data_IF_261482474067
#
_entry.id   IF_261482474067
#
_cell.length_a   1.000
_cell.length_b   1.000
_cell.length_c   1.000
_cell.angle_alpha   90.00
_cell.angle_beta   90.00
_cell.angle_gamma   90.00
#
_symmetry.space_group_name_H-M   'P 1'
#
loop_
_entity.id
_entity.type
_entity.pdbx_description
1 polymer ?
#
# COMPACT_ATOMS: atom_id res chain seq x y z
N UNK A 1 26.09 -19.49 -35.73
CA UNK A 1 24.40 -18.79 -35.73
C UNK A 1 23.42 -19.62 -34.62
N UNK A 2 23.18 -20.95 -35.19
CA UNK A 2 21.88 -21.87 -33.98
C UNK A 2 22.55 -22.55 -33.03
N UNK A 3 23.90 -22.93 -33.24
CA UNK A 3 24.40 -23.42 -31.92
C UNK A 3 24.87 -22.18 -30.73
N UNK A 4 24.68 -20.98 -30.93
CA UNK A 4 25.47 -19.56 -29.65
C UNK A 4 23.53 -19.41 -29.27
N UNK A 5 22.76 -19.71 -30.00
CA UNK A 5 21.15 -19.49 -29.89
C UNK A 5 20.84 -20.86 -28.92
N UNK A 6 20.97 -22.30 -29.09
CA UNK A 6 20.60 -23.12 -28.31
C UNK A 6 21.34 -22.96 -26.81
N UNK A 7 22.72 -22.56 -26.66
CA UNK A 7 23.66 -22.60 -25.44
C UNK A 7 23.16 -21.04 -25.24
N UNK A 8 22.71 -20.00 -25.01
CA UNK A 8 22.34 -19.15 -24.57
C UNK A 8 20.71 -18.95 -24.61
N UNK A 9 19.96 -19.99 -24.98
CA UNK A 9 18.62 -19.85 -25.26
C UNK A 9 17.88 -19.57 -23.26
N UNK A 10 18.82 -20.61 -22.96
CA UNK A 10 18.35 -20.60 -21.48
C UNK A 10 18.65 -19.14 -20.92
N UNK A 11 19.61 -18.16 -20.67
CA UNK A 11 20.43 -17.31 -20.36
C UNK A 11 19.21 -15.93 -21.16
N UNK A 12 18.89 -16.40 -22.36
CA UNK A 12 17.97 -15.33 -23.10
C UNK A 12 16.21 -14.98 -22.71
N UNK A 13 16.71 -16.75 -21.92
CA UNK A 13 14.72 -16.82 -21.77
C UNK A 13 14.79 -16.33 -20.00
N UNK A 14 15.53 -16.95 -19.44
CA UNK A 14 15.97 -16.37 -18.32
C UNK A 14 15.66 -15.21 -18.12
N UNK A 15 16.63 -14.55 -18.67
CA UNK A 15 16.84 -12.85 -18.55
C UNK A 15 15.61 -12.33 -19.12
N UNK A 16 15.14 -12.50 -20.49
CA UNK A 16 13.43 -12.62 -20.42
C UNK A 16 12.91 -12.32 -19.16
N UNK A 17 12.90 -13.29 -18.79
CA UNK A 17 11.63 -13.63 -17.62
C UNK A 17 12.06 -12.56 -16.53
N UNK A 18 13.27 -12.30 -16.18
CA UNK A 18 13.72 -11.19 -14.91
C UNK A 18 13.08 -9.61 -15.69
N UNK A 19 13.88 -9.64 -17.07
CA UNK A 19 13.43 -8.40 -17.38
C UNK A 19 11.96 -8.38 -17.25
N UNK A 20 10.87 -8.64 -17.47
CA UNK A 20 9.22 -8.63 -17.36
C UNK A 20 9.01 -8.63 -15.92
N UNK A 21 9.78 -9.19 -14.75
CA UNK A 21 9.28 -9.20 -13.50
C UNK A 21 9.77 -8.02 -13.18
N UNK A 22 11.16 -6.93 -13.89
CA UNK A 22 11.18 -5.79 -13.04
C UNK A 22 10.53 -4.98 -13.70
N UNK A 23 10.02 -5.04 -14.94
CA UNK A 23 8.92 -4.18 -15.74
C UNK A 23 7.57 -4.38 -15.16
N UNK A 24 7.06 -5.38 -14.22
CA UNK A 24 5.96 -5.59 -13.80
C UNK A 24 5.94 -4.36 -12.22
N UNK A 25 7.20 -4.51 -11.77
CA UNK A 25 7.52 -4.03 -10.51
C UNK A 25 7.61 -2.42 -10.59
N UNK A 26 8.25 -2.31 -12.06
CA UNK A 26 8.25 -0.75 -11.99
C UNK A 26 6.79 -0.29 -12.64
N UNK A 27 6.11 -0.72 -12.90
CA UNK A 27 4.59 -0.63 -13.29
C UNK A 27 3.98 -0.36 -11.47
N UNK A 28 4.04 -1.22 -11.05
CA UNK A 28 3.76 -0.95 -9.75
C UNK A 28 3.64 0.20 -8.81
N UNK A 29 4.95 0.34 -9.18
CA UNK A 29 6.24 1.48 -8.14
C UNK A 29 5.55 2.82 -8.58
N UNK A 30 5.86 2.90 -10.11
CA UNK A 30 4.80 4.34 -10.76
C UNK A 30 3.24 4.38 -10.66
N UNK A 31 2.23 3.63 -10.32
CA UNK A 31 1.24 3.50 -10.76
C UNK A 31 0.97 4.70 -9.20
N UNK A 32 -0.48 5.43 -9.16
CA UNK A 32 -0.69 6.39 -8.08
C UNK A 32 -1.14 5.31 -6.64
N UNK A 33 -0.56 6.27 -5.73
CA UNK A 33 -0.91 5.64 -4.54
C UNK A 33 -1.99 6.19 -3.46
N UNK A 34 -2.25 7.01 -3.86
CA UNK A 34 -3.54 7.73 -3.31
C UNK A 34 -4.68 8.01 -4.47
N UNK A 35 -6.09 7.71 -4.02
CA UNK A 35 -6.99 7.83 -4.86
C UNK A 35 -8.05 7.45 -4.29
N UNK A 36 -9.04 8.68 -4.23
CA UNK A 36 -10.70 8.34 -3.30
C UNK A 36 -11.34 7.48 -3.46
N UNK A 37 -11.35 6.90 -4.83
CA UNK A 37 -12.00 6.22 -5.57
C UNK A 37 -11.86 4.78 -5.33
N UNK A 38 -10.28 4.77 -4.76
CA UNK A 38 -9.88 3.14 -4.42
C UNK A 38 -9.71 2.16 -6.28
N UNK A 39 -9.11 2.98 -6.56
CA UNK A 39 -8.99 2.91 -8.35
C UNK A 39 -7.81 1.98 -8.31
N UNK A 40 -7.67 0.81 -9.22
CA UNK A 40 -6.43 0.35 -9.75
C UNK A 40 -5.76 -0.64 -8.72
N UNK A 41 -4.49 -0.54 -8.39
CA UNK A 41 -4.00 -1.46 -7.33
C UNK A 41 -4.23 -1.52 -5.62
N UNK A 42 -4.70 0.06 -5.51
CA UNK A 42 -4.89 0.70 -4.03
C UNK A 42 -5.20 -0.69 -3.42
N UNK A 43 -6.49 -1.24 -3.75
CA UNK A 43 -7.74 -2.00 -2.90
C UNK A 43 -6.87 -3.73 -2.95
N UNK A 44 -6.03 -3.86 -3.48
CA UNK A 44 -5.14 -5.03 -3.54
C UNK A 44 -3.74 -4.25 -2.42
N UNK A 45 -3.43 -3.31 -2.31
CA UNK A 45 -2.51 -2.68 -1.57
C UNK A 45 -3.13 -2.57 -0.31
N UNK A 46 -4.28 -2.12 0.02
CA UNK A 46 -4.62 -1.82 1.94
C UNK A 46 -4.64 -3.46 1.93
N UNK A 47 -5.16 -4.22 1.58
CA UNK A 47 -5.60 -5.92 1.66
C UNK A 47 -4.00 -6.31 1.85
N UNK A 48 -2.93 -5.90 1.46
CA UNK A 48 -1.58 -6.35 1.89
C UNK A 48 -1.49 -5.91 2.88
N UNK A 49 -1.43 -4.65 3.20
CA UNK A 49 -1.13 -3.54 4.57
C UNK A 49 -1.93 -4.41 6.21
N UNK A 50 -3.00 -4.95 5.80
CA UNK A 50 -3.68 -5.29 6.98
C UNK A 50 -3.51 -6.39 7.61
N UNK A 51 -2.68 -7.47 6.27
CA UNK A 51 -2.19 -8.86 6.20
C UNK A 51 -1.02 -8.72 7.08
N UNK A 52 -0.13 -7.88 6.41
CA UNK A 52 1.32 -7.83 6.75
C UNK A 52 1.21 -7.33 8.49
N UNK A 53 -0.05 -6.30 8.68
CA UNK A 53 0.08 -5.87 10.34
C UNK A 53 -0.26 -7.15 11.01
N UNK A 54 -1.50 -7.78 10.88
CA UNK A 54 -1.62 -8.74 11.44
C UNK A 54 -0.74 -10.00 11.62
N UNK A 55 0.36 -10.34 10.52
CA UNK A 55 1.78 -11.51 10.45
C UNK A 55 2.34 -10.40 11.49
N UNK A 56 2.45 -8.83 11.22
CA UNK A 56 4.03 -8.83 12.10
C UNK A 56 3.63 -8.95 13.47
N UNK A 57 2.98 -8.64 14.15
CA UNK A 57 2.02 -9.48 15.35
C UNK A 57 2.96 -10.80 15.54
N UNK A 58 2.46 -12.21 14.56
CA UNK A 58 3.17 -13.42 14.58
C UNK A 58 4.64 -13.49 14.77
N UNK A 59 5.13 -12.22 14.31
CA UNK A 59 7.04 -12.57 13.92
C UNK A 59 7.05 -13.59 12.66
N UNK A 60 5.67 -14.01 11.76
CA UNK A 60 6.05 -15.23 10.82
C UNK A 60 6.74 -14.62 9.42
N UNK A 61 7.70 -14.90 9.41
CA UNK A 61 8.11 -14.72 7.47
C UNK A 61 7.14 -15.35 6.49
N UNK A 62 6.86 -16.32 7.12
CA UNK A 62 5.84 -17.29 5.76
C UNK A 62 4.51 -16.38 5.60
N UNK A 63 4.22 -16.25 6.96
CA UNK A 63 2.77 -15.15 7.01
C UNK A 63 2.92 -14.04 6.60
N UNK A 64 4.15 -13.14 6.37
CA UNK A 64 4.11 -12.25 5.17
C UNK A 64 4.41 -12.74 4.03
N UNK A 65 5.28 -13.56 3.90
CA UNK A 65 5.97 -14.04 2.39
C UNK A 65 4.38 -14.45 1.16
N UNK A 66 3.48 -14.85 2.11
CA UNK A 66 2.01 -15.52 1.89
C UNK A 66 1.49 -14.11 1.21
N UNK A 67 1.04 -13.23 2.11
CA UNK A 67 0.30 -11.93 1.67
C UNK A 67 0.81 -11.11 0.48
N UNK A 68 2.34 -11.39 0.31
CA UNK A 68 3.58 -10.82 -0.66
C UNK A 68 2.47 -11.26 -2.14
N UNK A 69 2.57 -12.80 -2.11
CA UNK A 69 2.37 -13.99 -3.68
C UNK A 69 0.60 -13.88 -3.48
N UNK A 70 -0.27 -13.35 -2.52
CA UNK A 70 -1.54 -12.86 -2.68
C UNK A 70 -1.97 -11.79 -3.37
N UNK A 71 -0.78 -10.49 -2.63
CA UNK A 71 -1.15 -9.48 -3.27
C UNK A 71 -0.33 -9.24 -4.76
N UNK A 72 0.59 -10.04 -5.51
CA UNK A 72 1.24 -9.98 -7.16
C UNK A 72 -0.27 -10.67 -7.57
N UNK A 73 -0.88 -11.84 -7.06
CA UNK A 73 -2.05 -12.40 -7.62
C UNK A 73 -3.47 -11.18 -7.69
N UNK A 74 -3.48 -10.39 -6.85
CA UNK A 74 -4.71 -9.77 -7.21
C UNK A 74 -3.90 -8.57 -8.31
N UNK A 75 -2.68 -7.86 -8.40
CA UNK A 75 -2.28 -7.22 -9.08
C UNK A 75 -2.43 -7.29 -10.38
N UNK A 76 -1.46 -8.44 -10.80
CA UNK A 76 -2.05 -9.40 -12.15
C UNK A 76 -3.39 -9.39 -12.44
N UNK A 77 -4.61 -9.44 -11.84
CA UNK A 77 -5.89 -9.46 -11.92
C UNK A 77 -6.14 -8.04 -12.92
N UNK A 78 -5.62 -7.32 -11.73
CA UNK A 78 -5.97 -5.66 -12.23
C UNK A 78 -5.43 -5.48 -13.71
N UNK A 79 -4.18 -5.92 -14.00
CA UNK A 79 -3.67 -5.46 -15.47
C UNK A 79 -4.44 -6.34 -16.01
N UNK A 80 -4.63 -7.49 -16.50
CA UNK A 80 -5.36 -8.34 -17.02
C UNK A 80 -6.82 -7.83 -17.53
N UNK A 81 -7.76 -7.57 -15.92
CA UNK A 81 -8.43 -6.84 -16.51
C UNK A 81 -8.58 -5.60 -17.23
N UNK A 82 -7.52 -4.75 -17.54
CA UNK A 82 -7.19 -3.48 -18.04
C UNK A 82 -7.02 -3.80 -19.55
N UNK A 83 -5.97 -5.06 -19.70
CA UNK A 83 -5.87 -5.21 -20.89
C UNK A 83 -6.73 -5.70 -21.52
N UNK A 84 -8.05 -6.89 -21.08
CA UNK A 84 -9.04 -7.16 -21.72
C UNK A 84 -10.10 -6.05 -22.15
N UNK A 85 -10.51 -5.12 -21.07
CA UNK A 85 -10.96 -4.22 -21.55
C UNK A 85 -10.49 -3.10 -22.54
N UNK A 86 -9.09 -2.83 -23.21
CA UNK A 86 -8.58 -2.57 -23.87
C UNK A 86 -9.20 -3.30 -25.36
N UNK A 87 -8.96 -4.76 -25.23
CA UNK A 87 -8.97 -5.30 -26.26
C UNK A 87 -10.38 -4.97 -27.01
N UNK A 88 -11.54 -4.92 -25.85
CA UNK A 88 -13.10 -5.00 -25.86
C UNK A 88 -13.32 -3.86 -26.03
N UNK A 89 -12.56 -2.83 -26.67
CA UNK A 89 -12.40 -1.57 -26.92
C UNK A 89 -13.14 -0.25 -25.68
N UNK A 90 -13.64 -0.86 -24.77
CA UNK A 90 -13.96 -0.18 -23.40
C UNK A 90 -13.04 0.89 -23.24
N UNK A 91 -11.97 1.00 -23.31
CA UNK A 91 -10.18 1.97 -22.69
C UNK A 91 -10.21 1.69 -23.97
N UNK A 92 -9.66 3.05 -24.04
CA UNK A 92 -8.19 3.62 -24.62
C UNK A 92 -7.04 2.82 -24.79
N UNK A 93 -6.37 2.83 -23.62
CA UNK A 93 -5.24 2.10 -23.07
C UNK A 93 -5.41 0.66 -22.75
N UNK A 94 -4.06 -0.16 -23.00
CA UNK A 94 -4.24 -1.28 -21.64
C UNK A 94 -3.85 -0.98 -20.45
N UNK A 95 -3.60 0.11 -19.86
CA UNK A 95 -3.27 0.65 -18.85
C UNK A 95 -4.05 1.29 -18.24
N UNK A 96 -5.05 2.12 -18.49
CA UNK A 96 -5.68 3.13 -18.39
C UNK A 96 -6.41 3.07 -16.73
N UNK A 97 -7.05 1.80 -16.50
CA UNK A 97 -7.16 1.02 -14.81
C UNK A 97 -6.29 1.32 -13.76
N UNK A 98 -5.27 1.28 -14.18
CA UNK A 98 -3.81 1.46 -13.16
C UNK A 98 -3.01 2.51 -13.62
N UNK A 99 -3.49 3.15 -14.13
CA UNK A 99 -2.42 4.21 -14.58
C UNK A 99 -3.27 5.65 -15.10
N UNK A 100 -3.77 6.58 -13.80
CA UNK A 100 -4.65 7.46 -14.33
C UNK A 100 -4.23 8.59 -13.19
N UNK A 101 -4.87 9.69 -13.55
CA UNK A 101 -4.87 10.89 -12.86
C UNK A 101 -5.45 10.90 -11.59
N UNK A 102 -4.62 10.43 -9.97
CA UNK A 102 -5.53 10.06 -8.69
C UNK A 102 -6.27 11.61 -8.68
N UNK A 103 -7.89 10.85 -8.47
CA UNK A 103 -8.82 12.05 -7.77
C UNK A 103 -8.60 12.25 -6.25
N UNK A 104 -7.59 13.06 -5.90
CA UNK A 104 -7.07 13.09 -4.26
C UNK A 104 -8.25 13.78 -3.59
N UNK A 105 -8.86 13.79 -2.30
CA UNK A 105 -9.51 14.36 -1.38
C UNK A 105 -8.84 15.74 -1.71
N UNK A 106 -9.33 17.02 -1.39
CA UNK A 106 -8.50 17.86 -1.58
C UNK A 106 -7.88 17.95 -0.16
N UNK A 107 -6.38 18.63 -0.13
CA UNK A 107 -5.81 18.41 0.69
C UNK A 107 -7.00 19.46 1.51
N UNK A 108 -7.07 19.31 2.99
CA UNK A 108 -7.25 20.28 3.71
C UNK A 108 -6.16 21.54 3.84
N UNK A 109 -5.71 21.85 3.11
CA UNK A 109 -4.89 22.89 2.96
C UNK A 109 -5.47 23.54 4.52
N UNK A 110 -5.25 23.68 5.73
CA UNK A 110 -5.88 23.97 6.61
C UNK A 110 -6.30 25.82 5.86
N UNK A 111 -7.26 25.52 5.70
CA UNK A 111 -7.58 27.68 5.16
C UNK A 111 -7.53 27.86 6.46
N UNK A 112 -7.08 27.59 7.55
CA UNK A 112 -6.54 27.95 9.15
C UNK A 112 -5.03 28.33 8.73
N UNK A 113 -4.49 29.32 8.47
CA UNK A 113 -3.08 29.81 8.93
C UNK A 113 -2.65 29.39 9.92
N UNK A 114 -3.49 29.15 10.83
CA UNK A 114 -3.30 29.12 12.45
C UNK A 114 -2.50 27.64 12.46
N UNK A 115 -3.25 26.17 12.21
CA UNK A 115 -3.03 25.03 11.99
C UNK A 115 -1.62 25.10 11.31
N UNK A 116 -1.33 25.61 10.18
CA UNK A 116 -0.30 25.82 9.57
C UNK A 116 0.91 25.66 9.80
N UNK A 117 0.91 26.97 10.73
CA UNK A 117 1.56 27.83 11.56
C UNK A 117 2.03 26.51 13.15
N UNK A 118 0.97 25.90 13.25
CA UNK A 118 0.93 24.95 14.66
C UNK A 118 1.78 23.54 13.72
N UNK A 119 1.52 23.12 13.13
CA UNK A 119 2.31 22.00 12.11
C UNK A 119 3.78 22.37 12.50
N UNK A 120 4.01 23.32 11.39
CA UNK A 120 5.51 24.17 11.16
C UNK A 120 6.12 24.45 12.42
N UNK A 121 5.47 25.09 13.84
CA UNK A 121 5.88 25.05 14.96
C UNK A 121 6.49 23.78 16.07
N UNK A 122 5.37 22.91 15.74
CA UNK A 122 5.54 21.48 16.72
C UNK A 122 5.78 20.45 15.59
N UNK A 123 7.22 20.37 15.10
CA UNK A 123 7.63 19.63 14.27
C UNK A 123 7.76 18.13 14.44
N UNK A 124 7.08 17.74 16.18
CA UNK A 124 7.15 17.00 16.70
C UNK A 124 6.16 15.91 17.44
N UNK A 125 4.76 16.87 16.46
CA UNK A 125 3.54 16.36 16.88
C UNK A 125 3.26 14.62 17.27
N UNK A 126 3.72 14.04 16.45
CA UNK A 126 3.83 12.72 16.61
C UNK A 126 4.08 11.83 17.76
N UNK A 127 5.29 12.32 18.44
CA UNK A 127 6.06 11.80 19.61
C UNK A 127 4.87 12.95 20.78
N UNK A 128 4.79 14.09 20.66
CA UNK A 128 3.14 14.35 21.75
C UNK A 128 1.85 13.80 21.54
N UNK A 129 1.68 13.57 20.44
CA UNK A 129 0.32 12.65 20.46
C UNK A 129 0.57 11.13 20.47
N UNK A 130 2.02 10.75 20.87
CA UNK A 130 2.76 9.46 21.59
C UNK A 130 2.10 9.31 22.62
N UNK A 131 2.84 10.48 23.55
CA UNK A 131 2.80 10.82 24.93
C UNK A 131 1.27 11.03 25.57
N UNK A 132 0.72 11.49 24.98
CA UNK A 132 -0.71 12.51 25.07
C UNK A 132 -1.91 10.98 25.48
N UNK A 133 -1.48 9.86 24.28
CA UNK A 133 -2.17 8.61 23.93
C UNK A 133 -1.56 7.92 25.23
N UNK A 134 -0.30 7.56 25.73
CA UNK A 134 0.19 6.67 27.10
C UNK A 134 -0.78 7.22 28.37
N UNK A 135 -0.71 8.99 28.46
CA UNK A 135 -1.39 9.34 29.32
C UNK A 135 -2.69 9.34 29.57
N UNK A 136 -3.94 9.50 28.37
CA UNK A 136 -5.01 8.60 28.15
C UNK A 136 -5.38 7.32 28.63
N UNK A 137 -4.30 6.49 28.63
CA UNK A 137 -4.14 4.85 28.77
C UNK A 137 -3.89 4.74 30.19
N UNK A 138 -3.07 5.67 30.82
CA UNK A 138 -3.00 5.55 31.94
C UNK A 138 -4.22 6.06 33.03
N UNK A 139 -4.54 7.36 32.62
CA UNK A 139 -6.04 7.86 33.30
C UNK A 139 -6.88 6.84 33.64
N UNK A 140 -7.40 6.25 32.39
CA UNK A 140 -8.05 5.52 32.20
C UNK A 140 -7.93 3.92 32.83
N UNK A 141 -6.63 3.69 33.39
CA UNK A 141 -6.41 2.51 34.82
C UNK A 141 -6.89 3.34 35.44
N UNK A 142 -6.61 4.52 36.29
CA UNK A 142 -6.80 4.96 37.34
C UNK A 142 -8.24 4.94 37.89
N UNK A 143 -8.84 5.70 36.56
CA UNK A 143 -9.92 5.68 36.60
C UNK A 143 -10.95 4.42 36.96
N UNK A 144 -10.27 3.09 35.84
CA UNK A 144 -10.62 1.86 36.33
C UNK A 144 -10.54 1.30 38.09
N UNK A 145 -9.12 1.54 38.44
CA UNK A 145 -9.28 0.98 39.95
C UNK A 145 -9.65 2.14 41.22
N UNK A 146 -10.03 3.58 40.80
CA UNK A 146 -10.78 4.06 41.62
C UNK A 146 -12.19 3.24 41.78
N UNK A 147 -12.88 2.90 40.98
CA UNK A 147 -13.90 2.41 40.88
C UNK A 147 -14.37 1.08 41.27
N UNK A 148 -13.06 0.07 41.11
CA UNK A 148 -13.16 -0.74 41.94
C UNK A 148 -13.07 -0.89 43.48
N UNK A 149 -12.23 0.52 43.64
CA UNK A 149 -12.13 0.47 45.03
C UNK A 149 -13.87 1.16 45.85
N UNK A 150 -14.22 1.54 44.92
CA UNK A 150 -15.71 2.57 45.57
C UNK A 150 -16.89 1.09 45.50
N UNK A 151 -16.41 0.03 44.83
CA UNK A 151 -17.46 -0.87 44.75
C UNK A 151 -17.36 -2.18 46.21
N UNK A 152 -15.85 -1.68 46.93
CA UNK A 152 -15.49 -2.68 47.83
C UNK A 152 -15.90 -2.25 48.97
#
# INVERSE_FOLDING_TARGET
MFQFLKKHLFWIVCGGIFALYFAFLAIIFFAPRADRLERGFIPCTHQLMDKLYACHEKKSIWCQAKAIVQNNACDFKVMKDGFNAWLEGRQETPYANYYFEPVLDKEIEPDDEELKAFYLEHQNIVQEMEELNKKGIELEMQLEEKKNDEIK
#
